data_IF_603835190748
#
_entry.id   IF_603835190748
#
_cell.length_a   1.000
_cell.length_b   1.000
_cell.length_c   1.000
_cell.angle_alpha   90.00
_cell.angle_beta   90.00
_cell.angle_gamma   90.00
#
_symmetry.space_group_name_H-M   'P 1'
#
loop_
_entity.id
_entity.type
_entity.pdbx_description
1 polymer ?
#
# COMPACT_ATOMS: atom_id res chain seq x y z
N UNK A 1 8.06 4.27 12.77
CA UNK A 1 8.44 3.93 11.33
C UNK A 1 9.24 3.01 11.65
N UNK A 2 8.53 1.82 10.67
CA UNK A 2 9.77 0.78 10.59
C UNK A 2 10.55 0.24 9.18
N UNK A 3 10.12 1.52 8.36
CA UNK A 3 11.45 1.67 7.36
C UNK A 3 11.95 2.99 7.03
N UNK A 4 13.01 3.53 6.36
CA UNK A 4 13.46 4.69 5.85
C UNK A 4 13.11 4.86 4.01
N UNK A 5 11.94 5.60 3.75
CA UNK A 5 11.54 5.36 2.64
C UNK A 5 11.73 6.85 1.46
N UNK A 6 12.79 7.87 2.23
CA UNK A 6 12.89 8.93 1.03
C UNK A 6 13.34 8.69 -0.20
N UNK A 7 14.52 7.71 -0.25
CA UNK A 7 15.18 7.28 -1.61
C UNK A 7 14.08 6.10 -1.99
N UNK A 8 13.63 7.37 -3.20
CA UNK A 8 12.82 6.32 -4.42
C UNK A 8 13.40 4.65 -4.61
N UNK A 9 12.62 3.42 -4.70
CA UNK A 9 12.96 2.43 -4.94
C UNK A 9 13.51 1.55 -3.78
N UNK A 10 14.14 2.08 -3.21
CA UNK A 10 14.32 1.43 -1.53
C UNK A 10 13.44 1.53 -0.45
N UNK A 11 12.49 2.15 -0.39
CA UNK A 11 11.41 1.95 0.28
C UNK A 11 10.57 0.98 -0.16
N UNK A 12 10.03 1.10 -1.27
CA UNK A 12 9.16 0.01 -1.64
C UNK A 12 9.65 -1.38 -1.43
N UNK A 13 10.87 -1.90 -1.69
CA UNK A 13 11.34 -2.61 -1.81
C UNK A 13 12.05 -3.54 -0.20
N UNK A 14 11.88 -2.52 0.75
CA UNK A 14 12.34 -3.06 1.88
C UNK A 14 11.92 -3.95 2.66
N UNK A 15 10.11 -3.91 2.48
CA UNK A 15 8.90 -5.04 3.23
C UNK A 15 9.30 -6.31 2.28
N UNK A 16 9.56 -6.41 1.07
CA UNK A 16 10.10 -7.75 0.63
C UNK A 16 11.24 -8.68 1.16
N UNK A 17 12.28 -7.65 1.95
CA UNK A 17 13.27 -8.29 2.01
C UNK A 17 12.77 -8.39 3.68
N UNK A 18 12.12 -7.59 4.48
CA UNK A 18 11.43 -7.87 5.51
C UNK A 18 10.59 -9.07 5.87
N UNK A 19 9.69 -9.71 4.93
CA UNK A 19 9.29 -10.78 5.11
C UNK A 19 10.37 -12.32 4.71
N UNK A 20 11.42 -11.84 3.87
CA UNK A 20 12.15 -13.31 3.84
C UNK A 20 12.64 -12.89 4.45
N UNK A 21 13.54 -12.01 5.70
CA UNK A 21 13.79 -12.00 6.81
C UNK A 21 13.39 -12.90 8.08
N UNK A 22 12.04 -12.41 7.93
CA UNK A 22 10.60 -12.91 8.97
C UNK A 22 10.88 -14.67 8.68
N UNK A 23 10.80 -14.82 7.91
CA UNK A 23 10.40 -16.28 7.42
C UNK A 23 11.77 -17.14 7.85
N UNK A 24 12.84 -16.24 7.32
CA UNK A 24 14.26 -17.40 7.85
C UNK A 24 14.48 -17.05 9.43
N UNK A 25 14.15 -16.19 10.04
CA UNK A 25 13.86 -16.05 11.78
C UNK A 25 12.95 -17.20 12.38
N UNK A 26 11.71 -17.49 11.20
CA UNK A 26 11.09 -18.19 12.02
C UNK A 26 11.52 -19.56 12.04
N UNK A 27 11.81 -20.13 10.29
CA UNK A 27 12.52 -21.58 10.27
C UNK A 27 13.71 -21.63 11.14
N UNK A 28 14.82 -20.34 11.61
CA UNK A 28 15.71 -20.72 12.57
C UNK A 28 15.49 -20.86 13.55
N UNK A 29 14.78 -20.08 14.76
CA UNK A 29 14.51 -20.11 15.66
C UNK A 29 13.38 -20.09 16.41
N UNK A 30 12.38 -19.82 15.32
CA UNK A 30 10.63 -20.04 15.60
C UNK A 30 10.74 -18.28 16.51
N UNK A 31 8.97 -17.97 16.39
CA UNK A 31 8.92 -16.89 17.09
C UNK A 31 8.82 -15.28 16.63
N UNK A 32 9.03 -15.79 15.07
CA UNK A 32 9.14 -14.28 14.52
C UNK A 32 7.65 -13.87 14.08
N UNK A 33 6.31 -14.08 15.11
CA UNK A 33 5.18 -14.05 14.10
C UNK A 33 4.82 -13.78 12.89
N UNK A 34 3.58 -13.77 12.69
CA UNK A 34 2.88 -13.41 11.47
C UNK A 34 2.53 -11.69 11.44
N UNK A 35 2.59 -11.55 9.43
CA UNK A 35 1.71 -10.08 10.04
C UNK A 35 2.16 -9.60 7.89
N UNK A 36 1.13 -9.33 7.21
CA UNK A 36 1.41 -8.86 5.85
C UNK A 36 2.51 -7.35 6.05
N UNK A 37 2.85 -7.72 5.23
CA UNK A 37 4.52 -6.48 4.78
C UNK A 37 3.68 -4.96 3.80
N UNK A 38 3.48 -4.05 4.13
CA UNK A 38 2.82 -3.25 3.18
C UNK A 38 3.81 -2.27 2.17
N UNK A 39 3.49 -2.42 1.15
CA UNK A 39 4.11 -0.79 0.35
C UNK A 39 3.40 -0.21 -0.17
N UNK A 40 3.72 1.12 -0.07
CA UNK A 40 2.53 1.99 -0.42
C UNK A 40 3.84 2.81 -1.32
N UNK A 41 3.59 2.79 -3.21
CA UNK A 41 4.47 3.16 -3.81
C UNK A 41 3.70 4.06 -4.59
N UNK A 42 4.34 5.41 -5.07
CA UNK A 42 4.11 6.57 -6.23
C UNK A 42 4.10 5.30 -7.57
N UNK A 43 3.41 5.90 -8.71
CA UNK A 43 3.26 5.13 -9.74
C UNK A 43 5.06 5.68 -10.40
N UNK A 44 5.83 6.99 -10.51
CA UNK A 44 7.28 7.20 -10.67
C UNK A 44 8.14 6.84 -9.78
N UNK A 45 7.56 5.85 -9.10
CA UNK A 45 8.44 5.13 -8.41
C UNK A 45 9.16 3.83 -8.83
N UNK A 46 7.83 3.71 -9.91
CA UNK A 46 8.19 2.30 -10.68
C UNK A 46 9.27 2.59 -12.13
N UNK A 47 9.78 3.33 -12.31
CA UNK A 47 10.88 3.53 -13.31
C UNK A 47 12.22 3.27 -12.24
N UNK A 48 12.40 3.11 -11.05
CA UNK A 48 13.45 2.75 -10.55
C UNK A 48 14.00 1.15 -10.60
N UNK A 49 15.51 0.60 -11.01
CA UNK A 49 15.26 -0.70 -11.68
C UNK A 49 15.34 -1.36 -10.48
N UNK A 50 15.50 -1.04 -9.01
CA UNK A 50 15.59 -1.78 -8.21
C UNK A 50 14.23 -2.71 -7.69
N UNK A 51 13.34 -2.01 -7.92
CA UNK A 51 12.24 -2.13 -7.66
C UNK A 51 11.68 -3.48 -9.08
N UNK A 52 12.17 -3.53 -10.20
CA UNK A 52 12.09 -4.68 -10.48
C UNK A 52 13.02 -6.28 -10.52
N UNK A 53 14.22 -5.69 -10.11
CA UNK A 53 14.88 -6.39 -9.55
C UNK A 53 14.01 -7.22 -8.24
N UNK A 54 13.76 -6.56 -7.34
CA UNK A 54 12.92 -7.44 -6.48
C UNK A 54 11.91 -7.49 -6.92
N UNK A 55 10.95 -7.00 -7.78
CA UNK A 55 9.77 -8.01 -7.88
C UNK A 55 9.59 -9.14 -8.91
N UNK A 56 11.13 -9.20 -9.21
CA UNK A 56 11.32 -10.47 -10.50
C UNK A 56 12.41 -11.67 -10.11
N UNK A 57 12.80 -11.17 -8.39
CA UNK A 57 13.01 -12.56 -7.81
C UNK A 57 12.30 -13.45 -7.67
N UNK A 58 12.63 -14.94 -7.92
CA UNK A 58 11.76 -15.79 -7.61
C UNK A 58 11.57 -16.52 -6.40
N UNK A 59 11.93 -16.03 -5.61
CA UNK A 59 11.85 -16.24 -4.09
C UNK A 59 10.57 -15.33 -3.54
N UNK A 60 10.30 -13.98 -4.19
CA UNK A 60 9.06 -13.43 -4.39
C UNK A 60 7.73 -14.01 -4.28
N UNK A 61 7.77 -14.60 -5.98
CA UNK A 61 6.70 -14.95 -6.04
C UNK A 61 5.63 -16.39 -5.25
N UNK A 62 6.57 -16.41 -4.19
CA UNK A 62 5.45 -17.29 -2.94
C UNK A 62 5.19 -16.43 -1.73
N UNK A 63 5.53 -15.29 -2.42
CA UNK A 63 5.53 -14.50 -0.12
C UNK A 63 3.88 -13.81 -0.50
N UNK A 64 3.42 -14.48 -0.37
CA UNK A 64 2.10 -13.99 -0.20
C UNK A 64 1.22 -13.00 1.06
N UNK A 65 2.46 -12.97 1.95
CA UNK A 65 2.09 -11.72 2.97
C UNK A 65 2.62 -10.31 2.07
N UNK A 66 3.22 -10.03 1.56
CA UNK A 66 3.55 -8.96 0.10
C UNK A 66 2.42 -8.54 -0.42
N UNK A 67 2.58 -6.81 0.22
CA UNK A 67 0.85 -6.29 -0.24
C UNK A 67 1.46 -4.75 -0.79
N UNK A 68 1.53 -4.58 -2.05
CA UNK A 68 1.83 -3.19 -2.46
C UNK A 68 0.37 -2.58 -3.25
N UNK A 69 0.41 -1.18 -3.00
CA UNK A 69 -0.60 -0.29 -3.41
C UNK A 69 0.33 0.56 -3.99
N UNK A 70 -0.19 0.69 -5.52
CA UNK A 70 0.60 1.61 -6.49
C UNK A 70 -0.65 2.78 -6.43
N UNK A 71 0.19 4.05 -5.75
CA UNK A 71 -0.62 5.10 -6.30
C UNK A 71 -0.63 5.45 -7.68
N UNK A 72 -1.34 5.49 -8.69
CA UNK A 72 -1.28 5.50 -10.13
C UNK A 72 -2.58 7.01 -9.89
N UNK A 73 -1.57 8.02 -9.73
CA UNK A 73 -2.08 9.59 -10.13
C UNK A 73 -1.82 9.98 -11.52
N UNK A 74 -0.71 9.35 -11.91
CA UNK A 74 -0.76 9.75 -13.48
C UNK A 74 0.04 11.05 -13.44
N UNK A 75 0.56 11.80 -12.86
CA UNK A 75 1.26 12.87 -12.47
C UNK A 75 3.21 12.45 -12.04
N UNK A 76 4.59 13.07 -12.11
CA UNK A 76 5.35 12.88 -11.89
C UNK A 76 5.41 14.16 -11.13
N UNK A 77 6.55 14.51 -10.30
CA UNK A 77 6.48 15.91 -9.23
C UNK A 77 6.27 17.20 -10.14
N UNK A 78 6.65 17.68 -11.47
CA UNK A 78 6.02 18.92 -11.99
C UNK A 78 5.49 18.76 -13.45
N UNK A 79 5.23 17.04 -14.02
CA UNK A 79 4.54 17.29 -14.99
C UNK A 79 3.47 16.29 -15.37
N UNK A 80 2.50 16.17 -15.95
CA UNK A 80 1.30 15.20 -16.29
C UNK A 80 2.40 13.99 -17.40
N UNK A 81 1.86 12.92 -16.76
CA UNK A 81 2.64 11.56 -17.33
C UNK A 81 1.91 11.73 -19.05
N UNK A 82 2.50 11.29 -20.38
CA UNK A 82 1.75 11.29 -21.31
C UNK A 82 1.26 10.44 -21.62
N UNK A 83 1.88 9.08 -21.47
CA UNK A 83 1.38 7.99 -21.52
C UNK A 83 1.40 6.92 -20.17
N UNK A 84 -0.09 6.55 -19.79
CA UNK A 84 0.14 6.15 -19.21
C UNK A 84 0.27 4.08 -19.06
N UNK A 85 1.57 3.66 -18.39
CA UNK A 85 2.15 2.44 -18.33
C UNK A 85 1.44 1.56 -17.79
N UNK A 86 0.08 1.58 -17.55
CA UNK A 86 -0.36 0.57 -16.92
C UNK A 86 -0.84 -0.51 -17.11
N UNK A 87 -1.29 -0.50 -18.37
CA UNK A 87 -1.25 -2.12 -19.18
C UNK A 87 0.26 -2.59 -19.22
N UNK A 88 1.21 -2.04 -19.47
CA UNK A 88 2.51 -2.38 -19.27
C UNK A 88 2.96 -2.67 -17.70
N UNK A 89 2.44 -2.58 -16.43
CA UNK A 89 2.91 -2.56 -15.45
C UNK A 89 1.91 -3.48 -15.06
N UNK A 90 0.70 -3.96 -14.69
CA UNK A 90 -0.26 -5.07 -15.03
C UNK A 90 0.24 -6.20 -15.52
N UNK A 91 0.74 -5.88 -17.01
CA UNK A 91 1.62 -6.90 -17.72
C UNK A 91 3.02 -7.66 -17.15
N UNK A 92 3.78 -6.52 -16.39
CA UNK A 92 4.97 -7.53 -15.53
C UNK A 92 4.54 -7.68 -14.36
N UNK A 93 3.84 -6.95 -13.92
CA UNK A 93 3.23 -7.62 -12.04
C UNK A 93 2.65 -9.20 -12.54
N UNK A 94 1.79 -9.09 -13.67
CA UNK A 94 1.40 -10.62 -13.84
C UNK A 94 2.47 -11.44 -14.72
N UNK A 95 3.43 -11.19 -15.43
CA UNK A 95 4.50 -12.31 -16.20
C UNK A 95 5.37 -12.33 -14.20
N UNK A 96 5.53 -11.52 -13.64
CA UNK A 96 6.46 -12.11 -12.17
C UNK A 96 5.58 -13.08 -11.25
N UNK A 97 4.46 -13.61 -11.56
CA UNK A 97 3.54 -14.25 -10.59
C UNK A 97 2.68 -13.42 -9.74
N UNK A 98 2.57 -12.33 -9.77
CA UNK A 98 2.00 -11.45 -8.50
C UNK A 98 0.22 -11.54 -9.32
N UNK A 99 -0.25 -11.51 -7.96
CA UNK A 99 -1.85 -11.20 -7.83
C UNK A 99 -2.16 -9.41 -8.42
N UNK A 100 -2.53 -9.31 -9.36
CA UNK A 100 -2.72 -7.98 -10.32
C UNK A 100 -4.17 -7.32 -9.25
N UNK A 101 -4.61 -6.71 -8.37
CA UNK A 101 -5.95 -6.01 -8.67
C UNK A 101 -6.07 -4.54 -9.11
N UNK A 102 -6.65 -4.26 -9.99
CA UNK A 102 -7.39 -2.83 -10.77
C UNK A 102 -8.30 -1.87 -10.32
N UNK A 103 -7.93 -1.05 -9.56
CA UNK A 103 -9.02 -0.57 -8.97
C UNK A 103 -8.93 0.98 -10.00
N UNK A 104 -10.02 1.33 -11.06
CA UNK A 104 -9.52 2.00 -12.02
C UNK A 104 -10.91 2.96 -11.24
N UNK A 105 -11.72 2.90 -11.42
CA UNK A 105 -12.80 3.28 -11.80
C UNK A 105 -13.75 3.20 -9.96
N UNK A 106 -14.33 4.00 -9.62
CA UNK A 106 -15.02 4.20 -8.16
C UNK A 106 -16.22 3.86 -8.89
N UNK A 107 -17.32 3.28 -7.70
CA UNK A 107 -18.79 2.22 -7.81
C UNK A 107 -19.46 4.08 -8.61
N UNK A 108 -19.54 5.05 -7.61
CA UNK A 108 -20.26 6.10 -8.61
C UNK A 108 -20.11 6.05 -10.09
N UNK A 109 -18.55 5.89 -10.76
CA UNK A 109 -18.63 5.96 -12.16
C UNK A 109 -18.70 4.89 -12.57
N UNK A 110 -18.32 3.73 -11.86
CA UNK A 110 -19.31 2.43 -12.20
C UNK A 110 -20.79 2.13 -12.21
N UNK A 111 -21.57 2.55 -11.32
CA UNK A 111 -22.91 3.06 -11.72
C UNK A 111 -23.53 3.83 -13.08
N UNK A 112 -22.71 5.04 -13.75
CA UNK A 112 -22.79 5.69 -14.63
C UNK A 112 -22.72 5.08 -15.77
N UNK A 113 -21.44 3.94 -16.00
CA UNK A 113 -21.24 3.48 -17.38
C UNK A 113 -22.07 2.01 -17.52
N UNK A 114 -22.69 1.72 -16.78
CA UNK A 114 -23.65 0.45 -16.83
C UNK A 114 -25.00 1.19 -16.92
N UNK A 115 -25.45 2.75 -17.36
CA UNK A 115 -26.75 3.79 -18.48
C UNK A 115 -26.40 3.37 -19.77
N UNK A 116 -27.42 3.91 -20.07
CA UNK A 116 -27.44 4.41 -21.74
C UNK A 116 -26.47 5.22 -22.12
N UNK A 117 -26.10 5.20 -22.67
CA UNK A 117 -24.11 6.17 -22.98
C UNK A 117 -22.90 5.55 -22.28
N UNK A 118 -23.34 5.01 -21.28
CA UNK A 118 -22.15 4.77 -20.30
C UNK A 118 -21.13 4.12 -20.29
N UNK A 119 -21.35 3.26 -21.68
CA UNK A 119 -20.25 2.26 -22.57
C UNK A 119 -19.31 3.45 -23.38
N UNK A 120 -20.09 3.90 -23.70
CA UNK A 120 -19.56 5.09 -24.62
C UNK A 120 -18.70 6.22 -23.71
N UNK A 121 -19.06 6.77 -22.86
CA UNK A 121 -18.16 7.67 -21.74
C UNK A 121 -17.21 6.68 -21.24
N UNK A 122 -17.11 5.24 -20.61
CA UNK A 122 -16.41 4.56 -20.59
C UNK A 122 -15.12 4.80 -21.42
N UNK A 123 -15.13 4.34 -22.61
CA UNK A 123 -14.09 4.12 -23.74
C UNK A 123 -13.93 5.91 -23.96
N UNK A 124 -14.61 6.99 -24.14
CA UNK A 124 -14.02 8.04 -24.31
C UNK A 124 -13.31 8.77 -23.46
N UNK A 125 -13.47 7.54 -22.06
CA UNK A 125 -12.21 8.60 -20.70
C UNK A 125 -10.97 7.69 -20.94
N UNK A 126 -11.40 6.22 -21.62
CA UNK A 126 -9.96 5.34 -21.18
C UNK A 126 -9.34 5.76 -22.45
N UNK A 127 -9.78 6.22 -23.62
CA UNK A 127 -9.52 6.15 -25.02
C UNK A 127 -8.46 7.95 -25.10
N UNK A 128 -8.93 8.83 -23.93
CA UNK A 128 -8.65 10.34 -24.05
C UNK A 128 -7.35 10.58 -23.22
N UNK A 129 -6.30 11.58 -24.02
CA UNK A 129 -5.12 11.81 -23.42
C UNK A 129 -4.92 12.09 -22.23
N UNK A 130 -4.12 11.74 -21.49
CA UNK A 130 -4.02 11.96 -19.92
C UNK A 130 -4.40 13.28 -19.34
N UNK A 131 -3.23 14.09 -20.35
CA UNK A 131 -3.45 15.88 -20.41
C UNK A 131 -4.74 16.36 -20.49
N UNK A 132 -5.46 15.96 -20.96
CA UNK A 132 -6.89 15.89 -21.36
C UNK A 132 -7.70 15.47 -20.32
N UNK A 133 -7.49 14.47 -19.68
CA UNK A 133 -8.27 13.98 -18.40
C UNK A 133 -8.15 14.67 -17.07
N UNK A 134 -6.26 14.77 -16.98
CA UNK A 134 -6.39 16.16 -16.31
C UNK A 134 -7.20 17.37 -16.26
N UNK A 135 -6.92 17.84 -17.13
CA UNK A 135 -7.70 19.36 -17.79
C UNK A 135 -9.04 19.21 -17.15
N UNK A 136 -9.43 18.26 -17.50
CA UNK A 136 -11.87 18.16 -17.05
C UNK A 136 -11.01 18.01 -15.43
N UNK A 137 -10.48 17.25 -14.67
CA UNK A 137 -10.62 17.12 -13.46
C UNK A 137 -10.48 18.72 -12.30
N UNK A 138 -10.22 19.83 -13.28
CA UNK A 138 -9.77 20.93 -12.99
C UNK A 138 -11.39 22.15 -13.41
N UNK A 139 -12.24 21.59 -14.85
CA UNK A 139 -13.20 21.75 -14.77
C UNK A 139 -14.31 22.31 -14.02
N UNK A 140 -15.27 23.30 -14.56
CA UNK A 140 -16.55 23.33 -13.62
C UNK A 140 -17.56 22.64 -14.57
N UNK A 141 -18.80 22.27 -14.10
CA UNK A 141 -19.35 21.70 -14.49
C UNK A 141 -19.93 21.96 -15.81
N UNK A 142 -20.54 23.23 -16.28
CA UNK A 142 -20.57 23.55 -17.67
C UNK A 142 -19.23 23.35 -18.52
N UNK A 143 -17.92 23.34 -18.15
CA UNK A 143 -16.66 23.11 -18.76
C UNK A 143 -16.64 21.86 -19.20
N UNK A 144 -17.16 20.94 -18.09
CA UNK A 144 -17.22 19.22 -18.09
C UNK A 144 -18.09 18.33 -19.43
N UNK A 145 -19.05 19.11 -19.47
CA UNK A 145 -20.56 19.21 -20.18
C UNK A 145 -20.10 19.29 -21.75
N UNK A 146 -19.42 21.16 -21.94
CA UNK A 146 -19.12 21.10 -23.14
C UNK A 146 -18.00 20.00 -23.86
N UNK A 147 -16.93 19.80 -22.94
CA UNK A 147 -15.52 18.99 -23.68
C UNK A 147 -15.63 17.76 -23.40
N UNK A 148 -16.16 17.14 -22.40
CA UNK A 148 -16.34 15.15 -21.77
C UNK A 148 -16.96 14.37 -23.24
N UNK A 149 -17.93 14.68 -23.98
CA UNK A 149 -18.58 14.60 -25.20
C UNK A 149 -17.54 13.93 -26.48
N UNK A 150 -16.61 14.97 -26.46
CA UNK A 150 -15.83 15.39 -27.38
C UNK A 150 -16.43 15.34 -28.67
N UNK A 151 -15.99 15.39 -29.81
CA UNK A 151 -16.64 15.32 -31.40
C UNK A 151 -16.58 14.21 -31.81
N UNK A 152 -16.58 12.93 -31.54
CA UNK A 152 -16.67 11.15 -32.18
C UNK A 152 -18.16 11.14 -32.11
N UNK A 153 -18.40 10.06 -32.54
CA UNK A 153 -19.46 9.56 -33.17
C UNK A 153 -20.59 9.10 -31.62
N UNK A 154 -20.01 8.75 -30.11
CA UNK A 154 -20.31 8.60 -28.68
C UNK A 154 -20.86 9.94 -28.64
N UNK A 155 -20.47 11.21 -28.89
CA UNK A 155 -20.72 12.26 -28.09
C UNK A 155 -22.17 12.06 -27.73
N UNK A 156 -22.70 12.10 -28.63
CA UNK A 156 -24.41 12.06 -28.57
C UNK A 156 -24.94 11.36 -27.95
N UNK A 157 -24.67 10.76 -27.38
CA UNK A 157 -24.98 9.51 -26.05
C UNK A 157 -24.53 9.84 -24.94
N UNK A 158 -22.88 10.29 -24.78
CA UNK A 158 -22.23 10.83 -23.53
C UNK A 158 -22.93 12.31 -22.88
N UNK A 159 -23.39 13.22 -23.84
CA UNK A 159 -23.85 14.22 -23.59
C UNK A 159 -25.68 14.03 -22.96
N UNK A 160 -26.01 12.82 -23.27
CA UNK A 160 -27.60 12.78 -22.76
C UNK A 160 -27.53 12.17 -21.49
N UNK A 161 -26.61 11.21 -21.21
CA UNK A 161 -26.05 10.88 -20.08
C UNK A 161 -25.66 11.86 -18.78
N UNK A 162 -24.91 12.68 -19.27
CA UNK A 162 -24.73 13.87 -18.55
C UNK A 162 -25.31 14.89 -17.88
N UNK A 163 -26.50 15.26 -18.94
CA UNK A 163 -27.59 16.27 -19.41
C UNK A 163 -28.21 15.68 -17.40
N UNK A 164 -28.20 14.49 -17.61
CA UNK A 164 -29.38 14.28 -16.36
C UNK A 164 -28.62 14.84 -14.93
N UNK A 165 -27.57 14.71 -14.96
CA UNK A 165 -26.76 15.00 -13.82
C UNK A 165 -26.98 16.26 -13.39
N UNK A 166 -27.14 16.99 -11.81
CA UNK A 166 -26.59 17.77 -11.12
C UNK A 166 -24.56 18.31 -11.37
N UNK A 167 -24.48 19.26 -11.18
CA UNK A 167 -23.29 20.02 -11.05
C UNK A 167 -22.19 19.44 -10.52
N UNK A 168 -22.57 19.08 -9.24
CA UNK A 168 -21.92 18.66 -7.95
C UNK A 168 -21.89 17.00 -8.44
N UNK A 169 -22.51 16.28 -8.78
CA UNK A 169 -23.15 15.03 -9.06
C UNK A 169 -21.72 14.43 -10.30
N UNK A 170 -22.14 15.70 -11.37
CA UNK A 170 -21.35 15.48 -12.66
C UNK A 170 -19.54 15.76 -12.33
N UNK A 171 -19.66 16.81 -11.74
CA UNK A 171 -18.14 16.98 -11.13
C UNK A 171 -17.12 15.90 -10.59
N UNK A 172 -18.03 15.43 -8.80
CA UNK A 172 -17.35 14.16 -8.33
C UNK A 172 -17.90 12.72 -9.06
N UNK A 173 -18.47 12.60 -10.01
CA UNK A 173 -18.60 11.47 -10.81
C UNK A 173 -17.14 11.12 -11.48
N UNK A 174 -16.35 12.02 -12.59
CA UNK A 174 -15.46 12.17 -12.98
C UNK A 174 -14.07 11.93 -12.07
N UNK A 175 -14.05 12.26 -11.17
CA UNK A 175 -13.34 12.48 -10.25
C UNK A 175 -13.23 11.09 -9.09
N UNK A 176 -13.96 10.55 -9.21
CA UNK A 176 -14.42 8.92 -8.19
C UNK A 176 -13.54 8.02 -9.30
N UNK A 177 -12.42 8.23 -9.03
CA UNK A 177 -11.61 6.83 -9.51
C UNK A 177 -11.51 5.76 -8.04
N UNK A 178 -11.14 4.74 -8.53
CA UNK A 178 -11.07 3.69 -7.67
C UNK A 178 -9.86 3.32 -6.14
N UNK A 179 -9.43 4.18 -6.32
CA UNK A 179 -8.33 4.16 -4.91
C UNK A 179 -9.21 5.64 -4.10
N UNK A 180 -10.19 6.19 -4.43
CA UNK A 180 -10.90 7.18 -3.93
C UNK A 180 -12.27 6.49 -3.42
N UNK A 181 -12.08 5.42 -3.77
CA UNK A 181 -13.84 4.27 -3.54
C UNK A 181 -13.66 3.44 -2.51
N UNK A 182 -13.78 3.89 -0.69
CA UNK A 182 -13.25 3.15 0.31
C UNK A 182 -13.69 0.95 0.11
N UNK A 183 -14.78 1.92 -0.64
CA UNK A 183 -15.68 0.18 -0.47
C UNK A 183 -14.91 -0.64 -1.70
N UNK A 184 -14.51 0.19 -2.64
CA UNK A 184 -13.41 -0.76 -3.68
C UNK A 184 -11.99 -1.22 -3.05
N UNK A 185 -11.58 -0.02 -1.98
CA UNK A 185 -10.30 -0.79 -1.74
C UNK A 185 -10.65 -2.25 -0.62
N UNK A 186 -12.05 -1.69 0.06
CA UNK A 186 -12.07 -2.91 0.97
C UNK A 186 -12.38 -4.02 0.48
N UNK A 187 -13.13 -4.13 -0.73
CA UNK A 187 -13.58 -5.49 -1.74
C UNK A 187 -11.72 -5.84 -1.77
N UNK A 188 -11.06 -4.77 -2.42
CA UNK A 188 -9.53 -5.55 -2.75
C UNK A 188 -9.03 -5.88 -1.61
N UNK A 189 -8.93 -5.46 -0.49
CA UNK A 189 -7.78 -6.19 0.85
C UNK A 189 -8.50 -7.39 0.90
N UNK A 190 -10.01 -7.16 1.24
CA UNK A 190 -10.64 -8.61 1.18
C UNK A 190 -10.64 -9.85 0.29
N UNK A 191 -10.29 -9.48 -1.25
CA UNK A 191 -9.63 -10.61 -2.03
C UNK A 191 -8.43 -11.08 -2.02
N UNK A 192 -7.36 -10.31 -1.40
CA UNK A 192 -5.90 -10.95 -0.95
C UNK A 192 -6.18 -12.74 -1.06
N UNK A 193 -5.06 -12.87 -2.28
CA UNK A 193 -4.64 -14.19 -2.24
C UNK A 193 -3.25 -14.18 -1.66
N UNK A 194 -3.27 -14.94 -0.57
CA UNK A 194 -2.45 -15.19 0.46
C UNK A 194 -1.03 -16.68 0.32
N UNK A 195 -1.27 -16.72 -1.11
CA UNK A 195 -0.25 -17.58 -1.71
C UNK A 195 0.76 -17.26 -2.19
N UNK A 196 0.34 -15.81 -2.92
CA UNK A 196 1.33 -15.17 -4.15
C UNK A 196 1.43 -13.49 -3.46
N UNK A 197 2.51 -12.68 -3.89
CA UNK A 197 2.79 -11.45 -3.50
C UNK A 197 1.40 -10.45 -4.38
N UNK A 198 0.84 -9.63 -3.92
CA UNK A 198 0.10 -8.96 -4.43
C UNK A 198 0.10 -7.20 -4.76
N UNK A 199 -0.31 -7.20 -5.69
CA UNK A 199 0.04 -5.35 -6.57
C UNK A 199 -2.32 -4.96 -6.46
N UNK A 200 -1.88 -3.72 -5.80
CA UNK A 200 -3.56 -2.96 -6.12
C UNK A 200 -2.44 -1.67 -6.90
N UNK A 201 -2.93 -1.91 -7.74
CA UNK A 201 -2.87 -0.55 -8.73
C UNK A 201 -4.22 0.39 -8.26
N UNK A 202 -4.37 1.22 -7.80
CA UNK A 202 -4.81 2.29 -7.21
C UNK A 202 -5.15 3.73 -7.55
N UNK A 203 -5.70 3.76 -9.07
CA UNK A 203 -6.24 4.97 -9.92
C UNK A 203 -6.58 6.11 -8.94
N UNK A 204 -5.97 7.08 -8.76
CA UNK A 204 -5.80 8.06 -7.98
C UNK A 204 -6.43 9.75 -8.89
N UNK A 205 -6.43 10.73 -7.90
CA UNK A 205 -6.22 12.09 -8.60
C UNK A 205 -5.25 12.64 -7.32
N UNK A 206 -4.20 13.24 -7.69
CA UNK A 206 -3.07 13.91 -7.19
C UNK A 206 -3.39 15.31 -6.57
N UNK A 207 -3.06 15.71 -5.06
CA UNK A 207 -4.27 16.62 -4.35
C UNK A 207 -5.60 16.31 -4.64
N UNK A 208 -6.47 15.32 -4.91
CA UNK A 208 -7.67 15.45 -4.50
C UNK A 208 -8.10 16.11 -3.69
N UNK A 209 -9.60 16.51 -3.77
CA UNK A 209 -10.20 17.47 -3.21
C UNK A 209 -9.89 18.75 -2.96
N UNK A 210 -8.76 19.08 -3.11
CA UNK A 210 -8.02 20.58 -3.61
C UNK A 210 -8.45 21.50 -4.62
N UNK A 211 -7.86 22.60 -4.55
CA UNK A 211 -8.23 23.51 -5.52
C UNK A 211 -7.00 23.51 -7.22
N UNK A 212 -6.33 22.96 -6.34
CA UNK A 212 -5.25 22.30 -7.11
C UNK A 212 -4.45 21.14 -7.74
N UNK A 213 -6.08 19.97 -7.89
CA UNK A 213 -6.47 19.15 -7.80
C UNK A 213 -6.05 18.67 -9.39
N UNK A 214 -5.41 17.66 -9.55
CA UNK A 214 -4.72 17.42 -11.12
C UNK A 214 -4.13 18.26 -12.11
N UNK A 215 -3.58 19.53 -11.03
CA UNK A 215 -2.61 20.58 -11.44
C UNK A 215 -1.12 19.88 -11.42
N UNK A 216 -0.35 20.32 -12.65
CA UNK A 216 1.01 19.50 -12.64
C UNK A 216 1.63 19.91 -11.48
N UNK A 217 2.08 21.63 -11.18
CA UNK A 217 2.43 22.40 -10.15
C UNK A 217 1.95 21.76 -8.77
N UNK A 218 1.15 20.71 -8.71
CA UNK A 218 0.57 20.48 -7.43
C UNK A 218 1.61 20.24 -6.04
N UNK A 219 2.54 19.45 -6.18
CA UNK A 219 3.07 18.89 -5.83
C UNK A 219 4.01 19.90 -4.05
N UNK A 220 4.28 20.77 -4.84
CA UNK A 220 4.71 22.10 -3.72
C UNK A 220 3.72 23.47 -3.60
N UNK A 221 2.37 23.13 -3.97
CA UNK A 221 1.69 24.45 -4.04
C UNK A 221 1.13 24.43 -2.59
N UNK A 222 1.36 25.83 -1.87
CA UNK A 222 0.36 26.12 -0.82
C UNK A 222 -0.92 26.73 -0.92
N UNK A 223 -2.12 25.89 -0.49
CA UNK A 223 -3.02 26.80 0.25
C UNK A 223 -2.71 28.38 0.13
N UNK A 224 -4.10 29.18 -0.41
CA UNK A 224 -3.89 30.45 0.30
C UNK A 224 -4.67 30.47 1.42
N UNK A 225 -4.89 31.25 2.42
CA UNK A 225 -5.68 31.35 3.38
C UNK A 225 -6.91 31.22 3.36
N UNK A 226 -7.68 31.79 2.45
CA UNK A 226 -9.41 31.56 1.81
C UNK A 226 -9.38 30.07 1.33
N UNK A 227 -8.37 29.36 1.10
CA UNK A 227 -8.35 28.35 0.26
C UNK A 227 -8.50 27.04 1.20
N UNK A 228 -8.20 27.25 2.41
CA UNK A 228 -7.87 26.63 3.63
C UNK A 228 -9.35 26.89 4.92
N UNK A 229 -9.62 28.39 4.22
CA UNK A 229 -11.00 28.74 4.77
C UNK A 229 -11.59 27.59 4.58
N UNK A 230 -12.05 27.47 3.26
CA UNK A 230 -13.19 26.67 2.54
C UNK A 230 -12.41 25.06 2.44
N UNK A 231 -11.65 25.10 2.81
CA UNK A 231 -11.40 23.46 2.78
C UNK A 231 -11.93 23.37 4.27
N UNK A 232 -11.20 24.16 5.32
CA UNK A 232 -12.48 24.26 6.58
C UNK A 232 -13.45 23.19 6.71
N UNK A 233 -14.48 24.89 6.28
CA UNK A 233 -16.04 24.54 5.49
C UNK A 233 -16.09 23.20 5.39
N UNK A 234 -15.74 23.11 4.40
CA UNK A 234 -15.73 21.52 3.78
C UNK A 234 -15.92 20.25 4.22
N UNK A 235 -14.73 20.03 5.36
CA UNK A 235 -14.66 18.79 6.06
C UNK A 235 -15.25 18.86 7.51
N UNK A 236 -15.55 20.55 7.75
CA UNK A 236 -16.36 20.50 8.93
C UNK A 236 -15.16 21.10 10.39
N UNK A 237 -13.99 21.68 9.83
CA UNK A 237 -12.64 21.79 10.62
C UNK A 237 -12.93 23.02 10.98
N UNK A 238 -11.70 23.75 12.24
CA UNK A 238 -12.03 24.62 12.60
C UNK A 238 -10.51 25.40 11.83
N UNK A 239 -10.26 26.44 11.58
CA UNK A 239 -8.92 26.92 10.77
C UNK A 239 -8.10 27.19 12.21
N UNK A 240 -8.75 27.72 12.96
CA UNK A 240 -7.78 27.60 14.42
C UNK A 240 -7.24 26.68 15.39
N UNK A 241 -8.31 25.71 15.11
CA UNK A 241 -7.87 24.43 16.06
C UNK A 241 -8.18 22.98 14.63
N UNK A 242 -6.98 23.17 13.72
CA UNK A 242 -7.30 21.73 12.75
C UNK A 242 -6.70 20.80 13.39
N UNK A 243 -6.54 20.57 14.75
CA UNK A 243 -5.79 19.30 15.16
C UNK A 243 -6.97 18.44 16.26
N UNK A 244 -8.54 19.46 15.66
CA UNK A 244 -9.27 19.53 17.45
C UNK A 244 -9.66 17.79 17.25
N UNK A 245 -9.46 16.62 17.81
CA UNK A 245 -10.06 15.39 17.78
C UNK A 245 -11.26 15.47 17.77
N UNK A 246 -12.12 14.30 17.39
CA UNK A 246 -13.54 14.39 17.44
C UNK A 246 -14.06 14.63 18.86
N UNK A 247 -15.31 14.89 18.78
CA UNK A 247 -15.84 15.19 20.35
C UNK A 247 -15.86 13.58 21.16
N UNK A 248 -15.40 13.95 22.16
CA UNK A 248 -15.73 12.78 23.24
C UNK A 248 -17.24 12.20 23.16
N UNK A 249 -16.72 11.12 23.60
CA UNK A 249 -18.73 10.11 23.27
C UNK A 249 -19.23 10.09 21.86
N UNK A 250 -18.68 11.41 20.63
CA UNK A 250 -19.14 10.68 19.34
C UNK A 250 -18.96 9.39 18.87
N UNK A 251 -19.56 9.38 17.57
CA UNK A 251 -19.45 8.02 16.86
C UNK A 251 -17.80 7.56 16.26
N UNK A 252 -17.45 9.40 15.83
CA UNK A 252 -16.02 9.46 15.11
C UNK A 252 -15.33 8.61 16.24
N UNK A 253 -15.14 9.44 17.08
CA UNK A 253 -14.30 9.71 18.48
C UNK A 253 -14.27 7.69 19.01
N UNK A 254 -15.78 7.22 18.63
CA UNK A 254 -15.61 5.89 19.15
C UNK A 254 -14.86 5.03 18.27
N UNK A 255 -15.05 4.53 17.04
CA UNK A 255 -14.49 4.50 15.82
C UNK A 255 -12.75 4.63 16.00
N UNK A 256 -12.31 5.59 16.36
CA UNK A 256 -11.36 6.20 16.12
C UNK A 256 -10.40 5.40 17.52
N UNK A 257 -11.13 5.39 18.67
CA UNK A 257 -10.42 4.51 19.75
C UNK A 257 -10.50 2.76 19.86
N UNK A 258 -11.45 2.14 19.20
CA UNK A 258 -11.70 1.08 18.88
C UNK A 258 -10.67 0.16 18.04
N UNK A 259 -10.44 1.20 16.51
CA UNK A 259 -9.42 1.18 15.34
C UNK A 259 -7.86 1.29 16.44
N UNK A 260 -7.78 2.19 17.45
CA UNK A 260 -6.09 2.60 17.52
C UNK A 260 -6.35 1.14 18.79
N UNK A 261 -7.08 0.47 19.37
CA UNK A 261 -6.81 -0.57 20.28
C UNK A 261 -6.29 -1.74 19.64
N UNK A 262 -7.49 -1.89 18.15
CA UNK A 262 -7.33 -3.10 17.53
C UNK A 262 -5.84 -2.89 16.51
N UNK A 263 -5.25 -1.61 16.72
CA UNK A 263 -3.97 -1.94 15.34
C UNK A 263 -2.55 -1.47 16.70
N UNK A 264 -3.63 -1.63 17.87
CA UNK A 264 -2.13 -1.67 19.01
C UNK A 264 -1.24 -2.60 18.64
N UNK A 265 -0.19 -2.19 18.76
CA UNK A 265 1.44 -2.91 18.28
C UNK A 265 1.85 -3.22 19.90
N UNK A 266 2.26 -4.95 19.76
CA UNK A 266 2.86 -5.14 21.20
C UNK A 266 4.54 -5.10 21.24
N UNK A 267 4.53 -4.32 22.39
CA UNK A 267 6.11 -3.58 22.51
C UNK A 267 6.87 -4.59 22.55
N UNK A 268 8.04 -4.52 21.78
CA UNK A 268 9.04 -5.27 21.51
C UNK A 268 10.20 -5.17 22.79
N UNK A 269 10.63 -5.67 23.70
CA UNK A 269 11.52 -5.77 24.53
C UNK A 269 12.78 -6.06 23.33
N UNK A 270 13.86 -5.08 23.83
CA UNK A 270 15.19 -5.46 23.17
C UNK A 270 15.73 -6.53 24.03
N UNK A 271 16.55 -7.48 23.99
CA UNK A 271 17.48 -8.67 24.53
C UNK A 271 18.75 -7.51 25.15
N UNK A 272 19.00 -8.22 26.21
CA UNK A 272 20.37 -6.92 26.09
C UNK A 272 21.90 -7.42 24.96
N UNK A 273 22.45 -6.69 25.22
CA UNK A 273 23.46 -6.97 23.77
C UNK A 273 24.42 -7.86 24.90
N UNK A 274 24.90 -9.22 23.82
CA UNK A 274 25.40 -10.00 24.36
C UNK A 274 27.24 -9.81 24.21
N UNK A 275 27.95 -10.56 25.33
CA UNK A 275 29.31 -10.13 25.83
C UNK A 275 29.91 -10.39 23.75
N UNK A 276 30.58 -10.08 23.16
CA UNK A 276 31.45 -10.08 22.42
C UNK A 276 33.26 -10.91 22.99
N UNK A 277 33.84 -11.75 22.26
CA UNK A 277 35.07 -11.89 22.81
C UNK A 277 35.63 -10.76 22.73
N UNK A 278 36.76 -10.17 23.06
CA UNK A 278 37.58 -9.05 22.69
C UNK A 278 39.37 -10.28 22.23
N UNK A 279 38.70 -11.41 21.69
CA UNK A 279 40.13 -12.33 21.44
C UNK A 279 39.55 -13.36 20.86
N UNK A 280 39.92 -13.53 19.77
CA UNK A 280 39.24 -14.89 18.97
C UNK A 280 40.15 -16.23 19.42
N UNK A 281 41.14 -15.96 20.25
CA UNK A 281 41.92 -17.22 20.47
C UNK A 281 43.06 -18.00 19.54
N UNK A 282 43.41 -17.12 18.52
CA UNK A 282 44.04 -17.35 17.60
C UNK A 282 44.70 -16.30 16.80
N UNK A 283 46.17 -16.60 16.73
CA UNK A 283 46.71 -15.96 16.00
C UNK A 283 47.50 -16.22 14.48
N UNK A 284 47.24 -16.11 13.53
CA UNK A 284 47.10 -16.44 12.18
C UNK A 284 48.79 -16.55 12.09
N UNK A 285 49.03 -17.80 11.66
CA UNK A 285 50.16 -18.46 11.75
C UNK A 285 50.83 -17.99 9.93
N UNK A 286 50.09 -17.67 9.30
CA UNK A 286 50.97 -17.34 8.00
C UNK A 286 50.79 -15.66 7.63
N UNK A 287 51.81 -15.07 7.37
CA UNK A 287 52.06 -13.51 6.87
C UNK A 287 51.28 -13.37 5.61
N UNK A 288 51.05 -14.83 4.73
CA UNK A 288 50.16 -14.21 3.20
C UNK A 288 49.29 -15.13 3.43
N UNK A 289 48.40 -13.81 4.05
CA UNK A 289 46.99 -14.43 3.73
C UNK A 289 46.32 -12.85 3.05
N UNK A 290 45.03 -13.40 2.35
CA UNK A 290 44.22 -11.85 2.09
C UNK A 290 43.40 -11.34 2.87
N UNK A 291 42.69 -10.48 3.06
CA UNK A 291 42.04 -9.71 3.86
C UNK A 291 40.42 -10.52 3.79
N UNK A 292 40.20 -10.98 2.56
CA UNK A 292 39.03 -12.11 2.80
C UNK A 292 38.96 -12.99 3.05
N UNK A 293 40.45 -13.79 2.99
CA UNK A 293 40.74 -15.19 4.11
C UNK A 293 40.72 -14.83 5.44
N UNK A 294 41.25 -13.80 5.68
CA UNK A 294 41.11 -13.59 7.21
C UNK A 294 39.93 -13.32 7.87
N UNK A 295 38.47 -12.55 7.07
CA UNK A 295 37.46 -12.75 7.64
C UNK A 295 37.00 -13.91 7.45
N UNK A 296 37.15 -14.75 6.38
CA UNK A 296 36.42 -15.95 6.47
C UNK A 296 36.91 -17.00 7.19
N UNK A 297 38.10 -17.16 7.81
CA UNK A 297 38.69 -17.48 9.17
C UNK A 297 37.84 -17.44 10.11
N UNK A 298 37.57 -15.89 10.73
CA UNK A 298 37.27 -15.43 11.58
C UNK A 298 35.86 -15.41 11.67
N UNK A 299 34.99 -15.73 10.48
CA UNK A 299 33.33 -16.17 10.47
C UNK A 299 33.11 -17.65 10.73
N UNK A 300 34.25 -18.36 10.44
CA UNK A 300 34.50 -19.84 10.60
C UNK A 300 34.48 -20.56 12.52
N UNK A 301 35.23 -19.57 12.86
CA UNK A 301 35.79 -19.38 14.22
C UNK A 301 34.75 -19.11 15.29
N UNK A 302 33.65 -18.92 14.60
CA UNK A 302 32.28 -18.02 15.19
C UNK A 302 31.25 -19.39 15.21
N UNK A 303 31.49 -20.21 14.34
CA UNK A 303 30.38 -21.17 13.97
C UNK A 303 30.67 -22.52 14.68
N UNK A 304 32.32 -23.08 15.44
CA UNK A 304 32.95 -23.87 15.95
C UNK A 304 32.56 -24.00 17.26
N UNK A 305 32.36 -22.90 18.22
CA UNK A 305 31.58 -22.20 19.83
C UNK A 305 30.52 -22.66 19.97
N UNK A 306 30.06 -23.90 20.88
CA UNK A 306 28.47 -23.91 20.88
C UNK A 306 28.14 -22.77 21.84
N UNK A 307 27.30 -21.98 21.11
CA UNK A 307 26.75 -20.63 21.68
C UNK A 307 26.14 -21.52 23.58
N UNK A 308 26.68 -21.14 24.56
CA UNK A 308 26.12 -21.41 25.87
C UNK A 308 24.49 -21.26 25.30
N UNK A 309 23.80 -22.76 25.90
CA UNK A 309 22.23 -22.46 26.01
C UNK A 309 21.77 -21.29 26.45
N UNK A 310 20.96 -20.21 26.14
CA UNK A 310 20.61 -19.15 27.16
C UNK A 310 19.72 -19.56 28.54
N UNK A 311 20.89 -19.27 29.72
CA UNK A 311 20.63 -19.23 30.93
C UNK A 311 18.85 -19.29 30.88
N UNK A 312 18.14 -20.45 31.03
CA UNK A 312 17.03 -19.93 31.98
C UNK A 312 17.03 -19.29 32.91
N UNK A 313 16.58 -18.52 32.66
CA UNK A 313 15.61 -17.54 33.77
C UNK A 313 14.54 -18.69 34.53
N UNK A 314 14.76 -19.29 35.62
CA UNK A 314 13.96 -20.43 36.15
C UNK A 314 12.42 -19.76 36.36
N UNK A 315 12.08 -20.24 35.65
CA UNK A 315 10.20 -20.21 35.98
C UNK A 315 9.86 -21.46 37.19
N UNK A 316 9.20 -20.55 38.56
CA UNK A 316 8.78 -21.06 39.42
C UNK A 316 8.16 -22.77 38.55
N UNK A 317 7.61 -23.85 39.31
CA UNK A 317 7.03 -24.80 38.61
C UNK A 317 5.23 -24.40 38.89
N UNK A 318 4.57 -24.69 37.57
CA UNK A 318 3.55 -24.92 37.78
C UNK A 318 2.66 -26.63 37.86
N UNK A 319 1.77 -26.58 38.92
CA UNK A 319 1.43 -27.86 39.29
C UNK A 319 1.04 -28.33 38.08
N UNK A 320 1.31 -29.96 38.62
CA UNK A 320 0.60 -31.30 38.11
C UNK A 320 -0.76 -31.23 37.54
N UNK A 321 -0.78 -31.17 35.72
CA UNK A 321 -1.91 -31.37 35.52
C UNK A 321 -1.30 -32.71 34.82
N UNK A 322 -2.52 -33.90 34.96
CA UNK A 322 -3.05 -34.63 34.11
C UNK A 322 -3.50 -34.97 32.84
N UNK A 323 -2.98 -35.58 31.98
CA UNK A 323 -3.35 -35.53 30.88
C UNK A 323 -4.95 -36.43 30.42
N UNK A 324 -5.44 -35.28 30.34
CA UNK A 324 -7.23 -36.32 29.72
C UNK A 324 -7.02 -36.68 27.94
N UNK A 325 -7.26 -37.70 27.99
CA UNK A 325 -7.80 -38.05 26.12
C UNK A 325 -8.76 -37.97 25.70
N UNK A 326 -8.72 -36.71 24.51
CA UNK A 326 -9.64 -35.93 23.18
C UNK A 326 -10.35 -37.03 22.89
N UNK A 327 -11.38 -38.17 23.05
CA UNK A 327 -11.76 -38.47 22.06
C UNK A 327 -13.26 -37.60 21.29
N UNK A 328 -13.96 -38.49 19.90
CA UNK A 328 -14.26 -37.62 18.80
C UNK A 328 -15.98 -37.30 19.49
N UNK A 329 -17.02 -36.35 19.61
CA UNK A 329 -17.88 -36.32 19.35
C UNK A 329 -18.60 -35.74 18.79
N UNK A 330 -19.48 -36.40 17.74
CA UNK A 330 -20.97 -35.63 16.81
C UNK A 330 -21.81 -35.63 18.09
N UNK A 331 -22.30 -34.36 17.80
CA UNK A 331 -24.11 -34.59 18.00
C UNK A 331 -25.31 -34.39 16.45
N UNK A 332 -25.97 -35.33 16.80
CA UNK A 332 -27.27 -35.78 15.74
C UNK A 332 -27.71 -34.70 16.67
N UNK A 333 -29.23 -34.04 15.62
CA UNK A 333 -30.14 -34.04 16.35
C UNK A 333 -31.76 -34.36 14.90
N UNK A 334 -31.88 -34.87 15.56
CA UNK A 334 -33.38 -35.28 15.54
C UNK A 334 -34.29 -34.96 16.61
N UNK A 335 -35.70 -34.58 16.74
CA UNK A 335 -37.18 -34.42 16.93
C UNK A 335 -37.22 -33.13 17.36
#
# INVERSE_FOLDING_TARGET
MDYSTGSVGIGATAPIWGAVTRRYVECAFGGSGTGRQYSLVGDAELDEGAVWEAVLDPAVSDLGEIVWIVDLNRQSLDRVVPHLAADRLRGLFNAAGWQVMELKYGRVLEVLFRQPGGDALRRRIDDMSNPEFQRLLRCDADEVRRRLPGTGPDAAGITKLITELDDESLVRALANLGGHDLDGLDAAFGAIDDTRPTVILAYTVKGYGLPMQGHPQNHSALLTGNQISQLADRVGADVDDPWRPPAAGSPAAELCRETAQRLRREEVSLAPPQTLPLDLGRTPTSTKATTQAALGRTLATRTHRPQQPPELIDPQPPGRFHPHPLGPQHPSRTT
#
